data_IF_881368963415
#
_entry.id   IF_881368963415
#
_cell.length_a   1.000
_cell.length_b   1.000
_cell.length_c   1.000
_cell.angle_alpha   90.00
_cell.angle_beta   90.00
_cell.angle_gamma   90.00
#
_symmetry.space_group_name_H-M   'P 1'
#
loop_
_entity.id
_entity.type
_entity.pdbx_description
1 polymer ?
#
# COMPACT_ATOMS: atom_id res chain seq x y z
N UNK A 1 28.24 -42.20 30.20
CA UNK A 1 27.52 -40.86 29.97
C UNK A 1 26.75 -40.92 28.66
N UNK A 2 25.90 -41.73 28.65
CA UNK A 2 24.17 -41.17 28.89
C UNK A 2 23.89 -40.22 27.10
N UNK A 3 23.51 -40.65 26.16
CA UNK A 3 22.49 -40.76 25.47
C UNK A 3 21.76 -39.97 24.84
N UNK A 4 21.40 -39.86 23.95
CA UNK A 4 20.74 -39.63 22.45
C UNK A 4 20.16 -38.22 22.11
N UNK A 5 19.97 -37.84 20.88
CA UNK A 5 19.60 -38.44 19.91
C UNK A 5 19.47 -37.45 18.87
N UNK A 6 19.75 -38.00 17.55
CA UNK A 6 18.88 -36.71 16.46
C UNK A 6 17.54 -36.62 16.45
N UNK A 7 16.75 -35.58 16.96
CA UNK A 7 15.68 -34.99 16.52
C UNK A 7 15.44 -33.54 15.88
N UNK A 8 14.73 -33.89 15.12
CA UNK A 8 13.96 -32.51 13.86
C UNK A 8 14.58 -31.72 13.76
N UNK A 9 14.68 -31.59 12.63
CA UNK A 9 14.65 -31.16 11.10
C UNK A 9 13.46 -31.05 10.93
N UNK A 10 12.10 -30.23 11.41
CA UNK A 10 11.49 -29.84 11.48
C UNK A 10 11.16 -28.63 12.81
N UNK A 11 11.00 -27.47 12.07
CA UNK A 11 10.11 -26.44 12.34
C UNK A 11 10.72 -25.24 11.74
N UNK A 12 10.64 -25.03 10.98
CA UNK A 12 10.07 -23.90 10.22
C UNK A 12 9.49 -22.93 10.28
N UNK A 13 9.71 -21.89 11.47
CA UNK A 13 8.48 -20.77 11.22
C UNK A 13 9.53 -19.69 11.29
N UNK A 14 9.31 -19.06 9.80
CA UNK A 14 9.13 -17.66 9.12
C UNK A 14 10.25 -16.71 10.08
N UNK A 15 10.90 -16.11 9.57
CA UNK A 15 11.26 -15.01 8.78
C UNK A 15 11.50 -13.48 9.80
N UNK A 16 12.01 -14.04 11.13
CA UNK A 16 11.69 -12.49 12.12
C UNK A 16 13.25 -12.06 12.44
N UNK A 17 14.47 -12.89 12.25
CA UNK A 17 15.94 -13.11 12.69
C UNK A 17 16.62 -12.98 11.72
N UNK A 18 17.62 -11.48 11.91
CA UNK A 18 19.26 -11.50 11.32
C UNK A 18 19.16 -11.23 9.65
N UNK A 19 18.85 -10.50 9.28
CA UNK A 19 19.78 -9.24 8.97
C UNK A 19 20.38 -8.20 9.56
N UNK A 20 21.39 -8.13 9.95
CA UNK A 20 22.40 -6.99 10.84
C UNK A 20 21.81 -5.92 10.23
N UNK A 21 21.29 -4.86 11.23
CA UNK A 21 21.23 -3.45 11.58
C UNK A 21 21.40 -2.69 10.08
N UNK A 22 20.34 -2.39 9.30
CA UNK A 22 20.02 -0.97 8.29
C UNK A 22 19.29 -0.31 9.44
N UNK A 23 20.15 0.58 9.66
CA UNK A 23 20.00 1.82 10.97
C UNK A 23 18.24 2.48 10.59
N UNK A 24 17.32 1.47 11.04
CA UNK A 24 16.32 2.59 11.16
C UNK A 24 15.18 2.04 10.64
N UNK A 25 15.39 0.76 10.26
CA UNK A 25 14.20 -0.02 9.92
C UNK A 25 13.86 -0.90 10.94
N UNK A 26 11.91 -1.32 10.99
CA UNK A 26 11.84 -2.46 12.02
C UNK A 26 10.83 -3.13 11.49
N UNK A 27 10.17 -4.19 11.76
CA UNK A 27 9.32 -5.38 11.35
C UNK A 27 7.79 -5.15 12.38
N UNK A 28 6.69 -5.10 11.75
CA UNK A 28 4.83 -5.39 12.46
C UNK A 28 4.97 -6.95 11.87
N UNK A 29 3.90 -7.56 12.65
CA UNK A 29 3.24 -9.07 12.83
C UNK A 29 2.08 -8.58 12.17
N UNK A 30 1.34 -7.65 12.07
CA UNK A 30 -0.15 -7.24 11.70
C UNK A 30 -0.03 -6.15 10.28
N UNK A 31 -0.99 -6.88 9.59
CA UNK A 31 -1.43 -5.79 8.75
C UNK A 31 -1.08 -4.11 8.91
N UNK A 32 -1.59 -3.47 10.28
CA UNK A 32 -1.75 -2.72 10.70
C UNK A 32 -0.65 -1.90 11.38
N UNK A 33 -0.13 -2.75 11.97
CA UNK A 33 1.02 -2.50 13.09
C UNK A 33 0.64 -2.25 14.39
N UNK A 34 -0.75 -3.02 14.52
CA UNK A 34 -1.24 -2.21 16.05
C UNK A 34 -0.89 -2.78 16.78
N UNK A 35 -0.13 -3.94 17.00
CA UNK A 35 0.36 -4.71 17.75
C UNK A 35 1.80 -4.43 17.80
N UNK A 36 2.25 -3.77 17.21
CA UNK A 36 3.71 -3.34 17.00
C UNK A 36 4.54 -3.09 17.90
N UNK A 37 5.19 -3.39 19.06
CA UNK A 37 6.20 -2.84 19.89
C UNK A 37 7.31 -2.36 20.20
N UNK A 38 7.86 -2.69 18.83
CA UNK A 38 9.64 -1.95 18.62
C UNK A 38 9.73 -0.69 19.20
N UNK A 39 10.93 -0.26 19.28
CA UNK A 39 11.49 0.77 19.25
C UNK A 39 12.14 2.04 18.49
N UNK A 40 11.78 2.11 17.18
CA UNK A 40 11.83 2.71 16.31
C UNK A 40 10.99 4.06 16.61
N UNK A 41 11.61 4.88 16.56
CA UNK A 41 11.79 6.45 16.53
C UNK A 41 11.95 7.76 15.74
N UNK A 42 12.14 7.59 13.87
CA UNK A 42 12.63 7.59 12.98
C UNK A 42 11.55 7.76 12.02
N UNK A 43 11.28 8.59 10.82
CA UNK A 43 10.11 8.77 10.38
C UNK A 43 10.81 7.91 9.02
N UNK A 44 10.12 7.22 7.73
CA UNK A 44 10.68 7.34 6.37
C UNK A 44 11.90 8.30 5.97
N UNK A 45 11.68 9.04 6.23
CA UNK A 45 12.36 10.11 5.88
C UNK A 45 13.73 11.27 6.58
N UNK A 46 14.07 10.31 7.63
CA UNK A 46 15.04 10.35 8.35
C UNK A 46 14.31 11.04 9.88
N UNK A 47 13.12 12.29 10.07
CA UNK A 47 12.82 13.16 11.42
C UNK A 47 12.60 11.94 12.37
N UNK A 48 13.26 12.78 13.51
CA UNK A 48 13.02 12.12 14.69
C UNK A 48 11.88 12.63 15.38
N UNK A 49 11.18 11.27 16.06
CA UNK A 49 9.54 11.39 16.65
C UNK A 49 9.62 12.08 17.65
N UNK A 50 8.56 13.08 18.06
CA UNK A 50 8.15 13.82 18.80
C UNK A 50 7.59 12.91 19.79
N UNK A 51 7.46 12.62 21.35
CA UNK A 51 7.53 11.90 22.06
C UNK A 51 5.89 12.23 22.60
N UNK A 52 4.98 11.23 22.45
CA UNK A 52 3.37 11.05 21.90
C UNK A 52 2.82 11.63 23.80
N UNK A 53 3.69 11.92 24.85
CA UNK A 53 2.75 13.16 25.65
C UNK A 53 3.31 14.27 25.57
N UNK A 54 4.35 14.75 25.40
CA UNK A 54 4.54 16.06 24.27
C UNK A 54 3.47 16.54 23.92
N UNK A 55 3.90 17.71 24.21
CA UNK A 55 2.32 18.86 23.00
C UNK A 55 3.46 19.94 22.16
N UNK A 56 4.66 19.48 21.57
CA UNK A 56 5.39 20.60 21.27
C UNK A 56 6.33 20.06 20.36
N UNK A 57 6.56 20.00 18.88
CA UNK A 57 6.12 21.33 18.30
C UNK A 57 4.62 21.16 18.01
N UNK A 58 3.98 20.01 18.00
CA UNK A 58 2.59 19.67 17.43
C UNK A 58 1.82 19.55 18.40
N UNK A 59 0.38 19.90 18.81
CA UNK A 59 -0.26 19.34 19.60
C UNK A 59 -1.51 18.49 19.26
N UNK A 60 -1.37 17.67 19.93
CA UNK A 60 -2.31 16.28 19.28
C UNK A 60 -2.89 15.76 20.93
N UNK A 61 -4.31 14.71 20.50
CA UNK A 61 -5.25 14.07 21.46
C UNK A 61 -4.43 12.58 21.35
N UNK A 62 -3.52 12.23 21.61
CA UNK A 62 -3.18 10.98 21.11
C UNK A 62 -1.56 11.03 22.44
N UNK A 63 -2.14 11.36 23.63
CA UNK A 63 -1.33 11.62 25.05
C UNK A 63 -1.07 9.98 25.71
N UNK A 64 -2.36 9.24 26.29
CA UNK A 64 -1.86 8.07 26.66
C UNK A 64 -1.80 7.37 25.57
N UNK A 65 -0.67 6.50 24.77
CA UNK A 65 0.15 5.41 24.32
C UNK A 65 0.50 4.48 25.17
N UNK A 66 0.28 3.21 25.91
CA UNK A 66 0.74 2.47 26.99
C UNK A 66 2.14 2.42 26.76
N UNK A 67 3.18 2.65 25.59
CA UNK A 67 4.74 2.65 25.67
C UNK A 67 4.79 3.82 25.88
N UNK A 68 5.32 4.77 26.71
CA UNK A 68 5.34 5.64 27.01
C UNK A 68 6.85 6.33 26.14
N UNK A 69 6.75 6.78 25.22
CA UNK A 69 8.60 7.14 24.47
C UNK A 69 7.87 7.83 22.97
N UNK A 70 9.15 8.09 22.69
CA UNK A 70 8.86 8.60 20.89
C UNK A 70 8.78 7.72 19.67
N UNK A 71 8.34 6.35 20.55
CA UNK A 71 8.55 4.94 19.01
C UNK A 71 6.97 5.02 18.31
N UNK A 72 7.78 4.41 17.48
CA UNK A 72 6.47 4.70 15.98
C UNK A 72 5.29 3.90 16.61
N UNK A 73 3.74 4.51 16.33
CA UNK A 73 2.87 3.64 16.86
C UNK A 73 1.45 3.81 15.98
N UNK A 74 0.87 2.89 15.75
CA UNK A 74 -0.45 3.21 15.22
C UNK A 74 -1.75 3.21 16.34
N UNK A 75 -2.28 4.55 16.68
CA UNK A 75 -3.30 4.65 17.53
C UNK A 75 -4.59 4.76 16.55
N UNK A 76 -4.26 5.41 15.29
CA UNK A 76 -5.44 5.28 14.50
C UNK A 76 -5.62 3.79 13.93
N UNK A 77 -5.47 2.98 13.99
CA UNK A 77 -5.44 1.53 13.63
C UNK A 77 -5.80 2.05 11.61
N UNK A 78 -5.01 2.67 11.25
CA UNK A 78 -4.85 3.21 9.34
C UNK A 78 -3.98 2.19 9.34
N UNK A 79 -3.99 2.18 7.77
CA UNK A 79 -2.70 1.59 6.90
C UNK A 79 -2.08 3.37 6.45
N UNK A 80 -0.63 3.21 5.79
CA UNK A 80 0.12 1.96 5.60
C UNK A 80 0.75 1.57 7.46
N UNK A 81 0.45 1.93 8.44
CA UNK A 81 0.77 1.58 9.81
C UNK A 81 1.52 2.56 10.50
N UNK A 82 2.01 2.25 11.01
CA UNK A 82 2.98 2.90 12.08
C UNK A 82 3.46 3.87 11.62
N UNK A 83 3.06 5.23 12.37
CA UNK A 83 3.54 6.17 12.53
C UNK A 83 3.93 7.08 13.31
N UNK A 84 4.25 8.55 14.20
CA UNK A 84 4.55 9.38 14.84
C UNK A 84 4.24 10.83 14.65
N UNK A 85 4.27 11.89 15.63
CA UNK A 85 4.42 13.16 15.26
C UNK A 85 6.02 13.29 15.57
N UNK A 86 6.28 14.67 14.40
CA UNK A 86 7.70 14.86 13.99
C UNK A 86 8.12 15.85 15.03
N UNK A 87 9.80 15.69 15.24
CA UNK A 87 10.02 16.88 15.98
C UNK A 87 10.37 18.37 14.66
N UNK A 88 10.28 18.09 13.86
CA UNK A 88 9.51 19.46 12.40
C UNK A 88 9.03 19.67 12.82
N UNK A 89 8.84 21.40 12.81
CA UNK A 89 7.57 22.27 13.04
C UNK A 89 6.78 22.38 11.89
N UNK A 90 7.38 21.72 10.81
CA UNK A 90 6.71 22.03 9.24
C UNK A 90 5.87 20.44 9.05
N UNK A 91 6.43 19.65 9.80
CA UNK A 91 5.60 18.02 9.42
C UNK A 91 4.82 17.85 10.46
N UNK A 92 3.75 17.78 10.81
CA UNK A 92 3.02 17.50 11.97
C UNK A 92 3.35 15.67 12.37
N UNK A 93 3.04 14.84 11.01
CA UNK A 93 3.67 13.41 11.53
C UNK A 93 3.81 12.79 10.20
N UNK A 94 4.62 11.67 10.03
CA UNK A 94 4.92 10.96 9.37
C UNK A 94 4.90 8.87 9.31
N UNK A 95 4.76 8.60 8.64
CA UNK A 95 5.05 7.18 8.56
C UNK A 95 6.65 6.93 9.20
N UNK A 96 6.84 5.72 9.77
CA UNK A 96 8.11 4.88 9.80
C UNK A 96 7.63 3.86 9.14
N UNK A 97 9.14 3.39 9.14
CA UNK A 97 9.61 2.20 7.91
C UNK A 97 9.79 0.98 8.46
N UNK A 98 8.21 0.49 9.11
CA UNK A 98 7.84 -0.94 9.42
C UNK A 98 7.12 -1.72 8.94
N UNK A 99 7.76 -2.73 8.69
CA UNK A 99 7.41 -3.99 7.29
C UNK A 99 6.67 -4.76 7.83
N UNK A 100 5.65 -5.78 7.20
CA UNK A 100 4.84 -6.65 7.70
C UNK A 100 6.04 -8.73 7.93
N UNK A 101 6.94 -8.85 8.67
CA UNK A 101 7.44 -9.97 8.95
C UNK A 101 6.60 -10.80 8.64
N UNK A 102 7.61 -11.60 7.55
CA UNK A 102 7.13 -13.34 7.17
C UNK A 102 6.50 -12.54 6.13
N UNK A 103 6.09 -12.16 5.38
CA UNK A 103 6.05 -11.30 3.82
C UNK A 103 7.55 -11.71 2.97
N UNK A 104 7.80 -12.54 2.90
CA UNK A 104 8.40 -12.74 1.30
C UNK A 104 7.65 -12.25 0.37
N UNK A 105 7.85 -11.26 -0.12
CA UNK A 105 7.00 -11.02 -1.72
C UNK A 105 6.15 -12.19 -1.99
N UNK A 106 5.04 -12.54 -1.49
CA UNK A 106 4.43 -13.58 -2.12
C UNK A 106 3.76 -13.30 -3.41
N UNK A 107 3.32 -14.16 -4.04
CA UNK A 107 2.82 -13.75 -5.40
C UNK A 107 1.31 -12.96 -5.17
N UNK A 108 1.72 -11.88 -5.90
CA UNK A 108 0.93 -10.80 -5.81
C UNK A 108 1.46 -9.08 -5.12
N UNK A 109 2.41 -9.04 -4.79
CA UNK A 109 3.44 -8.10 -4.03
C UNK A 109 4.31 -7.68 -5.13
N UNK A 110 4.28 -6.51 -5.27
CA UNK A 110 5.71 -5.78 -6.21
C UNK A 110 6.90 -5.43 -5.07
N UNK A 111 7.79 -5.98 -5.03
CA UNK A 111 9.26 -5.66 -4.70
C UNK A 111 9.80 -4.51 -4.98
N UNK A 112 9.91 -3.61 -4.04
CA UNK A 112 11.08 -2.51 -4.00
C UNK A 112 12.20 -2.82 -3.80
N UNK A 113 13.20 -1.96 -4.72
CA UNK A 113 14.96 -2.21 -4.43
C UNK A 113 14.71 -1.62 -3.09
N UNK A 114 14.44 -1.31 -2.04
CA UNK A 114 14.84 -0.57 -0.54
C UNK A 114 14.13 -2.00 -0.12
N UNK A 115 13.59 -3.23 -0.58
CA UNK A 115 13.29 -4.19 0.28
C UNK A 115 11.21 -3.99 0.62
N UNK A 116 11.07 -2.99 0.51
CA UNK A 116 9.56 -2.67 0.81
C UNK A 116 8.87 -3.53 -0.47
N UNK A 117 7.78 -4.69 0.28
CA UNK A 117 6.99 -4.83 -0.81
C UNK A 117 5.14 -4.16 -0.64
N UNK A 118 5.01 -3.81 -1.73
CA UNK A 118 4.14 -3.32 -1.97
C UNK A 118 3.17 -3.85 -3.07
N UNK A 119 1.31 -3.71 -2.62
CA UNK A 119 0.49 -4.70 -3.13
C UNK A 119 0.75 -4.58 -5.12
N UNK A 120 0.14 -5.11 -5.31
CA UNK A 120 0.12 -5.72 -7.06
C UNK A 120 -0.46 -4.12 -7.31
N UNK A 121 -1.63 -3.76 -6.94
CA UNK A 121 -2.15 -2.48 -7.44
C UNK A 121 -1.39 -1.14 -7.33
N UNK A 122 -0.41 -0.88 -6.05
CA UNK A 122 0.09 -0.02 -6.16
C UNK A 122 1.58 0.34 -7.23
N UNK A 123 2.24 -0.59 -8.02
CA UNK A 123 2.79 -0.78 -8.96
C UNK A 123 1.98 -0.12 -10.05
N UNK A 124 2.70 0.72 -10.52
CA UNK A 124 2.51 1.79 -11.47
C UNK A 124 0.57 2.27 -11.83
N UNK A 125 0.17 2.86 -10.57
CA UNK A 125 -0.56 3.60 -10.11
C UNK A 125 -0.48 4.76 -10.50
N UNK A 126 0.38 4.92 -10.96
CA UNK A 126 0.66 7.02 -10.60
C UNK A 126 1.04 7.71 -9.65
N UNK A 127 1.35 7.09 -8.81
CA UNK A 127 1.81 7.57 -7.70
C UNK A 127 3.58 6.80 -7.48
N UNK A 128 4.18 7.29 -6.55
CA UNK A 128 5.55 7.39 -5.87
C UNK A 128 5.36 6.37 -4.92
N UNK A 129 5.53 5.49 -4.53
CA UNK A 129 4.87 4.32 -3.05
C UNK A 129 6.11 3.90 -3.02
N UNK A 130 6.96 3.38 -3.82
CA UNK A 130 8.65 2.88 -3.52
C UNK A 130 9.24 3.93 -3.28
N UNK A 131 9.94 4.12 -2.43
CA UNK A 131 11.12 5.02 -1.83
C UNK A 131 12.57 5.63 -3.24
N UNK A 132 12.17 4.42 -4.02
CA UNK A 132 13.39 4.82 -5.59
C UNK A 132 11.91 5.39 -6.75
N UNK A 133 11.29 5.26 -6.86
CA UNK A 133 9.72 5.40 -7.58
C UNK A 133 9.92 4.33 -8.52
N UNK A 134 10.63 3.57 -8.03
CA UNK A 134 11.25 1.99 -9.21
C UNK A 134 9.71 1.35 -9.26
N UNK A 135 8.40 1.52 -8.54
CA UNK A 135 7.19 1.01 -8.94
C UNK A 135 6.30 1.71 -10.04
N UNK A 136 6.97 2.77 -10.27
CA UNK A 136 6.57 3.57 -11.62
C UNK A 136 7.41 3.96 -12.17
N UNK A 137 8.27 3.05 -12.34
CA UNK A 137 9.30 2.90 -13.58
C UNK A 137 9.29 1.46 -14.24
N UNK A 138 9.47 1.64 -15.63
CA UNK A 138 9.10 0.38 -16.78
C UNK A 138 7.27 0.06 -16.57
N UNK A 139 6.95 0.94 -16.73
CA UNK A 139 5.31 0.50 -16.98
C UNK A 139 4.55 0.10 -18.06
N UNK A 140 5.62 -0.05 -19.17
CA UNK A 140 5.46 -0.50 -20.55
C UNK A 140 5.11 -1.61 -20.96
N UNK A 141 4.97 -3.06 -20.41
CA UNK A 141 5.02 -4.24 -20.60
C UNK A 141 4.35 -4.93 -19.61
N UNK A 142 3.42 -4.42 -18.64
CA UNK A 142 2.35 -5.49 -18.07
C UNK A 142 1.25 -4.61 -18.18
N UNK A 143 0.46 -4.20 -18.58
CA UNK A 143 -0.93 -3.38 -18.62
C UNK A 143 -1.71 -4.44 -19.06
N UNK A 144 -2.22 -5.03 -17.94
CA UNK A 144 -3.01 -6.32 -18.08
C UNK A 144 -4.37 -5.55 -18.17
N UNK A 145 -4.92 -5.91 -19.58
CA UNK A 145 -6.05 -5.12 -19.80
C UNK A 145 -7.43 -6.43 -19.58
N UNK A 146 -7.44 -6.38 -18.49
CA UNK A 146 -8.16 -7.42 -17.88
C UNK A 146 -8.31 -7.82 -16.18
N UNK A 147 -8.93 -7.52 -15.75
CA UNK A 147 -9.58 -7.77 -14.24
C UNK A 147 -8.95 -8.81 -13.41
N UNK A 148 -8.36 -8.75 -12.27
CA UNK A 148 -7.97 -9.62 -11.59
C UNK A 148 -8.73 -10.28 -10.31
N UNK A 149 -9.72 -8.90 -10.03
CA UNK A 149 -10.87 -9.51 -9.09
C UNK A 149 -12.09 -9.00 -9.82
N UNK A 150 -13.12 -9.58 -8.88
CA UNK A 150 -14.51 -9.61 -9.95
C UNK A 150 -15.29 -8.62 -9.88
N UNK A 151 -14.46 -6.91 -9.66
CA UNK A 151 -15.24 -5.77 -9.10
C UNK A 151 -14.58 -4.82 -9.79
N UNK A 152 -13.34 -5.12 -10.31
CA UNK A 152 -12.52 -4.29 -10.84
C UNK A 152 -11.75 -3.30 -10.25
N UNK A 153 -11.46 -2.85 -8.90
CA UNK A 153 -11.15 -2.45 -7.95
C UNK A 153 -9.61 -2.18 -8.81
N UNK A 154 -9.23 -3.20 -8.97
CA UNK A 154 -7.64 -3.54 -8.74
C UNK A 154 -7.11 -2.85 -10.32
N UNK A 155 -8.37 -2.70 -10.83
CA UNK A 155 -8.19 -2.76 -12.63
C UNK A 155 -7.34 -1.24 -13.23
N UNK A 156 -6.50 -1.30 -13.90
CA UNK A 156 -5.13 -0.28 -14.33
C UNK A 156 -5.01 -0.07 -15.41
N UNK A 157 -5.89 -1.15 -16.28
CA UNK A 157 -5.63 -0.84 -18.36
C UNK A 157 -6.36 0.48 -18.71
N UNK A 158 -6.07 0.38 -19.88
CA UNK A 158 -5.96 1.67 -20.66
C UNK A 158 -7.58 1.56 -21.49
N UNK A 159 -8.47 0.77 -21.56
CA UNK A 159 -9.29 0.44 -21.93
C UNK A 159 -9.99 2.07 -21.49
N UNK A 160 -10.86 2.54 -22.51
CA UNK A 160 -11.23 3.82 -22.42
C UNK A 160 -12.61 4.17 -23.38
N UNK A 161 -13.54 3.09 -23.14
CA UNK A 161 -14.99 3.19 -23.86
C UNK A 161 -15.96 2.22 -23.49
N UNK A 162 -16.76 2.18 -23.31
CA UNK A 162 -17.70 1.69 -22.31
C UNK A 162 -18.51 0.57 -23.71
N UNK A 163 -19.25 -0.35 -22.93
CA UNK A 163 -20.07 -1.25 -23.54
C UNK A 163 -20.62 -0.94 -24.69
N UNK A 164 -21.25 -0.37 -24.32
CA UNK A 164 -22.24 0.62 -25.93
C UNK A 164 -21.02 0.93 -26.38
N UNK A 165 -19.64 1.27 -26.69
CA UNK A 165 -19.00 1.70 -27.51
C UNK A 165 -18.73 3.21 -27.10
N UNK A 166 -19.34 3.95 -26.11
CA UNK A 166 -19.08 5.19 -26.38
C UNK A 166 -17.70 5.97 -25.68
N UNK A 167 -17.45 6.56 -26.10
CA UNK A 167 -16.05 7.52 -25.28
C UNK A 167 -15.91 7.58 -23.97
N UNK A 168 -14.49 7.50 -23.84
CA UNK A 168 -14.61 8.11 -21.93
C UNK A 168 -14.58 9.31 -22.15
N UNK A 169 -14.82 10.37 -20.99
CA UNK A 169 -14.50 11.29 -20.80
C UNK A 169 -12.85 11.25 -20.03
N UNK A 170 -12.39 12.29 -19.84
CA UNK A 170 -11.17 12.63 -18.71
C UNK A 170 -11.67 12.53 -17.41
N UNK A 171 -11.51 12.10 -16.61
CA UNK A 171 -11.90 11.91 -14.61
C UNK A 171 -11.79 13.70 -14.39
N UNK A 172 -10.65 14.54 -14.92
CA UNK A 172 -10.70 15.87 -14.18
C UNK A 172 -11.87 16.68 -14.80
N UNK A 173 -12.94 16.42 -15.93
CA UNK A 173 -13.71 17.30 -17.04
C UNK A 173 -15.19 16.69 -16.48
N UNK A 174 -15.26 15.86 -15.13
CA UNK A 174 -16.49 15.32 -15.04
C UNK A 174 -16.43 16.30 -13.85
N UNK A 175 -18.25 16.00 -13.46
CA UNK A 175 -18.32 16.66 -12.01
C UNK A 175 -17.98 15.49 -10.41
N UNK A 176 -17.37 14.31 -11.10
CA UNK A 176 -16.90 13.63 -9.93
C UNK A 176 -15.61 14.58 -9.46
N UNK A 177 -14.89 15.04 -9.87
CA UNK A 177 -13.45 15.83 -9.31
C UNK A 177 -12.55 15.58 -8.80
N UNK A 178 -11.83 14.08 -9.51
CA UNK A 178 -10.84 13.38 -9.51
C UNK A 178 -9.78 13.83 -10.13
N UNK A 179 -8.42 14.17 -9.14
CA UNK A 179 -7.12 14.60 -10.18
C UNK A 179 -6.63 13.39 -10.99
N UNK A 180 -7.31 12.48 -11.39
CA UNK A 180 -7.01 11.33 -12.71
C UNK A 180 -7.06 12.60 -13.64
N UNK A 181 -6.00 12.51 -14.27
CA UNK A 181 -5.33 13.01 -15.95
C UNK A 181 -5.52 12.36 -17.07
N UNK A 182 -6.33 11.39 -16.84
CA UNK A 182 -6.67 10.61 -18.03
C UNK A 182 -8.21 10.13 -18.63
N UNK A 183 -8.66 9.25 -19.57
CA UNK A 183 -9.95 8.72 -19.82
C UNK A 183 -10.32 7.19 -19.36
N UNK A 184 -9.02 6.49 -18.78
CA UNK A 184 -8.99 5.03 -19.21
C UNK A 184 -10.41 4.67 -17.68
N UNK A 185 -10.87 3.81 -17.82
CA UNK A 185 -12.15 3.11 -17.18
C UNK A 185 -11.78 2.99 -16.02
N UNK A 186 -12.56 2.94 -14.96
CA UNK A 186 -11.90 2.56 -13.43
C UNK A 186 -13.51 2.75 -12.88
N UNK A 187 -12.73 1.79 -11.35
CA UNK A 187 -13.71 1.48 -10.48
C UNK A 187 -13.48 1.64 -9.09
N UNK A 188 -13.72 2.75 -8.37
CA UNK A 188 -13.51 3.02 -7.23
C UNK A 188 -14.74 2.90 -5.90
N UNK A 189 -15.60 1.90 -5.83
CA UNK A 189 -16.35 1.21 -5.56
C UNK A 189 -17.29 0.10 -5.41
N UNK A 190 -16.51 -0.90 -4.36
CA UNK A 190 -16.26 -2.24 -4.34
C UNK A 190 -18.15 -3.08 -4.33
N UNK A 191 -19.10 -2.06 -4.02
CA UNK A 191 -20.56 -2.09 -4.66
C UNK A 191 -21.16 -1.91 -5.81
N UNK A 192 -20.12 -1.71 -6.88
CA UNK A 192 -20.52 -2.04 -8.00
C UNK A 192 -19.20 -3.29 -8.85
N UNK A 193 -20.45 -3.44 -9.80
CA UNK A 193 -19.81 -4.52 -10.80
C UNK A 193 -18.66 -4.62 -11.99
N UNK A 194 -18.07 -3.83 -11.98
CA UNK A 194 -17.04 -3.13 -12.89
C UNK A 194 -16.35 -2.12 -13.02
N UNK A 195 -15.54 -1.83 -13.42
CA UNK A 195 -14.72 -0.39 -14.59
C UNK A 195 -15.59 0.32 -14.89
N UNK A 196 -15.95 1.17 -14.95
CA UNK A 196 -16.68 2.34 -15.31
C UNK A 196 -16.29 3.42 -15.83
N UNK A 197 -16.51 4.34 -16.47
CA UNK A 197 -16.54 5.67 -17.08
C UNK A 197 -17.81 6.84 -17.41
N UNK A 198 -17.06 8.04 -17.25
CA UNK A 198 -18.30 9.21 -17.63
C UNK A 198 -18.28 9.50 -19.19
N UNK A 199 -19.45 9.26 -19.82
CA UNK A 199 -19.78 9.83 -21.43
C UNK A 199 -20.55 11.12 -21.81
N UNK A 200 -20.51 12.08 -20.69
CA UNK A 200 -21.03 13.17 -20.85
C UNK A 200 -20.71 13.89 -19.24
N UNK A 201 -20.40 14.89 -19.03
CA UNK A 201 -20.12 15.62 -17.76
C UNK A 201 -21.58 15.06 -16.52
N UNK A 202 -22.12 14.38 -17.04
CA UNK A 202 -23.22 13.68 -16.16
C UNK A 202 -23.06 12.59 -15.91
N UNK A 203 -23.62 11.69 -17.12
CA UNK A 203 -23.62 10.50 -17.47
C UNK A 203 -22.30 9.85 -17.64
N UNK A 204 -22.48 8.58 -17.27
CA UNK A 204 -21.81 7.69 -16.83
C UNK A 204 -22.12 5.96 -17.69
N UNK A 205 -21.18 5.11 -17.87
CA UNK A 205 -21.53 3.28 -18.13
C UNK A 205 -20.50 2.78 -18.14
N UNK A 206 -21.02 1.23 -17.57
CA UNK A 206 -19.74 0.67 -17.40
C UNK A 206 -19.08 0.34 -18.50
N UNK A 207 -17.84 -0.16 -18.75
CA UNK A 207 -16.79 -0.51 -19.79
C UNK A 207 -16.61 -1.91 -19.51
N UNK A 208 -16.43 -2.28 -20.92
CA UNK A 208 -16.09 -3.98 -21.07
C UNK A 208 -14.50 -4.53 -20.85
N UNK A 209 -14.28 -5.12 -19.29
CA UNK A 209 -12.94 -5.47 -19.21
C UNK A 209 -12.97 -7.08 -19.08
N UNK A 210 -12.26 -7.72 -19.53
CA UNK A 210 -12.36 -9.45 -19.10
C UNK A 210 -12.00 -9.92 -17.89
N UNK A 211 -12.11 -10.89 -17.59
CA UNK A 211 -11.29 -11.07 -15.79
C UNK A 211 -9.64 -11.76 -16.13
N UNK A 212 -9.16 -11.70 -15.72
CA UNK A 212 -7.51 -12.45 -16.43
C UNK A 212 -7.64 -14.10 -15.88
N UNK A 213 -7.52 -15.03 -16.91
CA UNK A 213 -7.65 -16.42 -16.73
C UNK A 213 -8.74 -16.70 -17.21
N UNK A 214 -9.87 -15.83 -18.08
CA UNK A 214 -10.77 -16.17 -19.40
C UNK A 214 -10.52 -16.34 -20.50
N UNK A 215 -9.42 -17.03 -20.92
CA UNK A 215 -9.38 -16.91 -22.31
C UNK A 215 -10.09 -18.47 -22.84
N UNK A 216 -11.42 -17.60 -22.54
CA UNK A 216 -12.61 -18.39 -23.46
C UNK A 216 -13.43 -17.13 -24.47
N UNK A 217 -12.31 -16.73 -25.03
CA UNK A 217 -12.78 -17.08 -26.58
C UNK A 217 -11.48 -17.60 -27.81
N UNK A 218 -11.86 -18.62 -28.66
CA UNK A 218 -10.75 -18.78 -29.24
C UNK A 218 -9.28 -19.29 -29.49
#
# INVERSE_FOLDING_TARGET
MSVLGLTNILNVICGCLSYQDIQGIDWKTDLLGVSYNGTLNVTISGRICQAWWSQTPHKHLFTKISDQSNYCRNPSLDYPGPWCYTTDPNVKYEYCPIYLCGVYCSGGFFKCDDGMCLQEHLKCNGFVDCSGGEDELYCYDEVNECMTDSTGLTYRGKVSTTQAGDKCLRWTDTTYQRQLNHTYCRNFSAKLKGPWCFKSSTDWAYCEVPLCGNISDC
#
